data_IF_180001607003
#
_entry.id   IF_180001607003
#
_cell.length_a   1.000
_cell.length_b   1.000
_cell.length_c   1.000
_cell.angle_alpha   90.00
_cell.angle_beta   90.00
_cell.angle_gamma   90.00
#
_symmetry.space_group_name_H-M   'P 1'
#
loop_
_entity.id
_entity.type
_entity.pdbx_description
1 polymer ?
#
# COMPACT_ATOMS: atom_id res chain seq x y z
N UNK A 1 -4.37 -18.16 -3.63
CA UNK A 1 -2.98 -17.72 -3.48
C UNK A 1 -2.75 -16.92 -4.13
N UNK A 2 -1.56 -17.41 -5.15
CA UNK A 2 -0.36 -16.89 -6.35
C UNK A 2 -1.43 -15.49 -6.86
N UNK A 3 -2.77 -16.30 -7.48
CA UNK A 3 -3.98 -15.10 -8.55
C UNK A 3 -3.98 -13.88 -7.20
N UNK A 4 -4.47 -14.04 -5.97
CA UNK A 4 -4.96 -13.33 -5.29
C UNK A 4 -4.07 -11.79 -4.99
N UNK A 5 -2.76 -12.17 -4.82
CA UNK A 5 -1.23 -11.14 -4.42
C UNK A 5 -1.56 -10.55 -6.41
N UNK A 6 -1.45 -10.79 -7.06
CA UNK A 6 -1.43 -10.60 -8.70
C UNK A 6 -2.39 -9.15 -8.94
N UNK A 7 -3.66 -9.95 -8.27
CA UNK A 7 -4.88 -8.95 -8.48
C UNK A 7 -4.98 -7.50 -7.24
N UNK A 8 -4.61 -8.55 -6.36
CA UNK A 8 -3.70 -6.95 -5.20
C UNK A 8 -2.74 -6.29 -5.87
N UNK A 9 -1.87 -6.90 -6.39
CA UNK A 9 -0.85 -5.86 -6.63
C UNK A 9 -1.27 -4.67 -8.14
N UNK A 10 -2.29 -5.17 -8.83
CA UNK A 10 -3.16 -4.50 -9.54
C UNK A 10 -4.07 -3.35 -9.25
N UNK A 11 -4.29 -3.62 -8.40
CA UNK A 11 -5.86 -3.11 -7.63
C UNK A 11 -4.91 -1.63 -6.34
N UNK A 12 -4.03 -2.42 -5.84
CA UNK A 12 -2.93 -1.24 -4.82
C UNK A 12 -2.33 -0.19 -6.11
N UNK A 13 -1.95 -0.33 -7.07
CA UNK A 13 -1.47 0.38 -8.42
C UNK A 13 -2.22 1.35 -8.54
N UNK A 14 -3.99 1.05 -8.74
CA UNK A 14 -4.88 1.47 -9.73
C UNK A 14 -5.49 2.70 -8.24
N UNK A 15 -5.45 2.26 -6.78
CA UNK A 15 -5.99 2.54 -5.76
C UNK A 15 -4.83 4.08 -5.39
N UNK A 16 -3.55 3.81 -5.46
CA UNK A 16 -2.37 5.00 -5.29
C UNK A 16 -2.69 6.25 -5.98
N UNK A 17 -3.38 4.98 -7.55
CA UNK A 17 -3.36 7.03 -8.48
C UNK A 17 -4.58 7.39 -8.32
N UNK A 18 -5.63 7.02 -7.76
CA UNK A 18 -7.15 7.37 -7.42
C UNK A 18 -7.52 8.03 -6.35
N UNK A 19 -6.14 7.48 -5.25
CA UNK A 19 -6.59 8.15 -3.85
C UNK A 19 -5.43 9.63 -3.52
N UNK A 20 -4.81 9.47 -4.93
CA UNK A 20 -3.27 10.15 -4.25
C UNK A 20 -2.69 10.34 -3.69
N UNK A 21 -2.41 8.40 -3.39
CA UNK A 21 -1.17 8.21 -2.07
C UNK A 21 0.28 8.53 -2.20
N UNK A 22 0.55 9.34 -1.93
CA UNK A 22 2.39 9.60 -1.98
C UNK A 22 3.46 9.50 -0.86
N UNK A 23 4.18 8.95 -0.87
CA UNK A 23 5.57 8.82 -0.12
C UNK A 23 6.03 6.84 -0.10
N UNK A 24 6.15 6.75 1.19
CA UNK A 24 6.86 5.57 1.69
C UNK A 24 4.99 4.80 1.75
N UNK A 25 5.50 3.41 1.05
CA UNK A 25 4.20 2.64 1.36
C UNK A 25 4.69 1.22 1.65
N UNK A 26 4.28 0.53 2.38
CA UNK A 26 4.65 -0.84 2.68
C UNK A 26 3.04 -1.58 2.43
N UNK A 27 3.83 -2.79 1.68
CA UNK A 27 2.74 -3.95 1.25
C UNK A 27 3.12 -5.03 1.75
N UNK A 28 2.11 -5.91 2.94
CA UNK A 28 2.30 -6.93 3.25
C UNK A 28 1.55 -8.27 2.04
N UNK A 29 1.99 -8.99 1.72
CA UNK A 29 1.74 -9.84 0.53
C UNK A 29 1.16 -10.89 1.63
N UNK A 30 0.35 -11.88 0.95
CA UNK A 30 0.07 -13.26 1.42
C UNK A 30 1.18 -13.74 1.38
N UNK A 31 1.77 -14.64 2.40
CA UNK A 31 3.03 -15.61 2.42
C UNK A 31 3.06 -16.91 0.56
N UNK A 32 4.36 -16.35 -0.07
CA UNK A 32 4.86 -16.73 -1.43
C UNK A 32 5.75 -18.24 -0.84
N UNK A 33 6.45 -19.24 -0.80
CA UNK A 33 6.71 -20.41 -0.97
C UNK A 33 7.97 -20.07 -2.34
N UNK A 34 7.24 -19.71 -3.33
CA UNK A 34 8.49 -19.89 -4.32
C UNK A 34 8.54 -18.31 -4.86
N UNK A 35 10.09 -18.19 -4.98
CA UNK A 35 10.22 -16.99 -5.49
C UNK A 35 9.88 -16.59 -7.03
N UNK A 36 9.77 -17.50 -7.60
CA UNK A 36 8.96 -17.03 -9.21
C UNK A 36 7.78 -16.34 -8.48
N UNK A 37 6.78 -16.98 -7.58
CA UNK A 37 5.56 -16.10 -7.34
C UNK A 37 6.08 -14.63 -6.73
N UNK A 38 6.79 -14.53 -5.87
CA UNK A 38 7.68 -13.33 -5.70
C UNK A 38 7.68 -12.42 -6.72
N UNK A 39 8.65 -12.83 -7.27
CA UNK A 39 9.03 -11.84 -8.89
C UNK A 39 8.21 -11.41 -9.57
N UNK A 40 6.76 -12.17 -9.37
CA UNK A 40 5.64 -12.32 -10.70
C UNK A 40 4.83 -10.84 -10.26
N UNK A 41 5.07 -11.01 -8.58
CA UNK A 41 3.88 -9.94 -8.09
C UNK A 41 4.70 -8.91 -8.14
N UNK A 42 5.89 -8.95 -7.75
CA UNK A 42 6.59 -7.39 -8.48
C UNK A 42 6.76 -7.19 -9.89
N UNK A 43 6.74 -7.57 -10.37
CA UNK A 43 6.85 -7.56 -12.04
C UNK A 43 5.19 -6.89 -12.37
N UNK A 44 4.43 -7.37 -11.96
CA UNK A 44 2.95 -7.18 -12.10
C UNK A 44 2.86 -5.97 -11.47
N UNK A 45 3.10 -5.14 -9.67
CA UNK A 45 3.18 -3.78 -9.44
C UNK A 45 3.48 -3.36 -10.45
N UNK A 46 4.82 -3.48 -10.94
CA UNK A 46 6.03 -2.34 -11.74
C UNK A 46 5.41 -1.80 -12.85
N UNK A 47 4.69 -3.10 -13.57
CA UNK A 47 3.82 -2.99 -14.77
C UNK A 47 2.72 -1.72 -14.51
N UNK A 48 1.57 -2.32 -13.53
CA UNK A 48 0.80 -1.68 -13.30
C UNK A 48 0.83 -0.03 -12.73
N UNK A 49 2.00 0.08 -11.99
CA UNK A 49 2.51 1.60 -11.70
C UNK A 49 3.47 2.46 -13.35
N UNK A 50 3.91 1.77 -13.47
CA UNK A 50 4.16 2.17 -15.31
C UNK A 50 3.14 2.95 -15.81
N UNK A 51 2.23 3.13 -15.65
CA UNK A 51 0.43 3.67 -15.98
C UNK A 51 0.40 5.08 -15.20
N UNK A 52 0.99 4.94 -14.19
CA UNK A 52 1.36 6.33 -12.86
C UNK A 52 2.30 7.54 -13.85
N UNK A 53 1.43 8.72 -13.96
CA UNK A 53 2.09 9.84 -14.11
C UNK A 53 3.82 10.02 -12.64
N UNK A 54 2.86 9.90 -11.92
CA UNK A 54 3.54 10.12 -10.75
C UNK A 54 4.88 9.18 -10.62
N UNK A 55 6.15 9.42 -10.52
CA UNK A 55 7.48 8.76 -10.28
C UNK A 55 6.82 8.09 -9.14
N UNK A 56 7.51 6.98 -9.52
CA UNK A 56 7.84 5.64 -8.39
C UNK A 56 9.20 4.55 -8.10
N UNK A 57 9.22 4.20 -7.11
CA UNK A 57 10.65 3.25 -7.32
C UNK A 57 9.83 2.01 -6.59
N UNK A 58 9.77 0.77 -6.67
CA UNK A 58 9.52 -0.65 -5.86
C UNK A 58 11.07 -1.31 -6.23
N UNK A 59 10.81 -1.51 -4.32
CA UNK A 59 12.13 -2.52 -4.42
C UNK A 59 11.93 -3.63 -4.00
N UNK A 60 12.74 -4.83 -3.89
CA UNK A 60 12.67 -6.16 -3.68
C UNK A 60 11.84 -6.04 -2.29
N UNK A 61 11.46 -7.18 -2.36
CA UNK A 61 10.55 -7.81 -0.66
C UNK A 61 11.71 -8.12 0.01
N UNK A 62 11.64 -7.47 1.74
CA UNK A 62 12.34 -7.45 2.41
C UNK A 62 12.46 -8.69 3.42
N UNK A 63 13.23 -9.31 4.06
CA UNK A 63 13.35 -10.53 4.45
C UNK A 63 12.53 -10.71 5.25
N UNK A 64 11.71 -9.60 5.95
CA UNK A 64 10.31 -9.76 6.67
C UNK A 64 9.01 -10.13 5.97
N UNK A 65 9.13 -10.14 4.59
CA UNK A 65 8.06 -10.08 3.69
C UNK A 65 7.43 -9.35 3.29
N UNK A 66 7.82 -7.76 3.84
CA UNK A 66 7.16 -7.29 3.51
C UNK A 66 7.85 -6.05 2.22
N UNK A 67 7.33 -5.59 1.08
CA UNK A 67 7.28 -4.72 -0.48
C UNK A 67 7.76 -3.70 -0.13
N UNK A 68 8.51 -2.79 -0.59
CA UNK A 68 8.70 -1.33 -0.32
C UNK A 68 8.42 -0.95 -1.66
N UNK A 69 7.83 0.55 -1.82
CA UNK A 69 7.18 0.92 -2.75
C UNK A 69 7.85 2.53 -1.84
N UNK A 70 8.46 3.02 -2.95
CA UNK A 70 8.04 5.02 -3.08
C UNK A 70 7.69 6.00 -3.79
N UNK A 71 6.54 6.35 -4.04
CA UNK A 71 5.99 7.10 -4.60
C UNK A 71 5.73 9.08 -4.90
N UNK A 72 6.79 9.64 -5.48
CA UNK A 72 6.19 11.16 -5.28
C UNK A 72 5.29 11.61 -5.19
N UNK A 73 4.91 12.30 -3.74
CA UNK A 73 3.88 12.98 -3.31
C UNK A 73 3.95 14.12 -3.89
N UNK A 74 2.70 14.48 -5.12
CA UNK A 74 1.73 15.80 -5.76
C UNK A 74 1.51 16.38 -5.41
N UNK A 75 0.16 16.26 -4.64
CA UNK A 75 -0.80 16.91 -3.30
C UNK A 75 -0.76 16.30 -2.37
N UNK A 76 -1.90 16.67 -1.22
CA UNK A 76 -2.09 16.11 -0.30
C UNK A 76 -3.46 15.19 -0.27
N UNK A 77 -3.80 14.56 -1.31
CA UNK A 77 -4.56 13.42 -1.95
C UNK A 77 -5.95 13.75 -1.29
N UNK A 78 -6.65 12.60 -1.21
CA UNK A 78 -7.78 12.68 -1.25
C UNK A 78 -8.32 12.76 -0.01
N UNK A 79 -7.67 11.81 0.85
CA UNK A 79 -7.69 11.85 2.39
C UNK A 79 -8.06 13.20 3.32
N UNK A 80 -6.17 13.67 3.08
CA UNK A 80 -6.14 15.05 3.03
C UNK A 80 -7.21 16.41 2.81
N UNK A 81 -7.66 16.58 1.76
CA UNK A 81 -8.71 17.14 0.93
C UNK A 81 -9.90 17.13 1.66
N UNK A 82 -10.40 15.88 2.33
CA UNK A 82 -11.76 15.43 2.08
C UNK A 82 -12.17 14.91 3.82
N UNK A 83 -11.08 14.99 4.61
CA UNK A 83 -11.08 14.70 5.78
C UNK A 83 -10.77 15.20 7.42
N UNK A 84 -11.10 15.58 8.58
CA UNK A 84 -10.78 16.27 9.61
C UNK A 84 -10.44 14.78 10.64
N UNK A 85 -9.73 14.78 11.71
CA UNK A 85 -8.92 14.42 12.63
C UNK A 85 -10.14 13.96 12.86
N UNK A 86 -10.58 12.82 13.42
CA UNK A 86 -11.57 12.03 14.37
C UNK A 86 -11.47 12.20 15.68
N UNK A 87 -12.61 13.44 16.34
CA UNK A 87 -12.23 14.11 17.56
C UNK A 87 -12.43 12.77 18.94
N UNK A 88 -13.00 11.48 18.26
CA UNK A 88 -13.30 10.88 19.84
C UNK A 88 -11.92 9.97 19.48
N UNK A 89 -10.98 9.37 18.92
CA UNK A 89 -10.13 8.48 19.13
C UNK A 89 -8.63 9.42 18.82
N UNK A 90 -9.01 10.75 18.34
CA UNK A 90 -7.82 11.85 17.90
C UNK A 90 -6.82 11.11 16.87
N UNK A 91 -7.22 10.22 15.87
CA UNK A 91 -6.71 9.80 15.04
C UNK A 91 -5.95 8.48 15.08
N UNK A 92 -6.13 8.01 16.72
CA UNK A 92 -5.62 6.67 16.88
C UNK A 92 -6.35 5.32 16.45
N UNK A 93 -7.45 5.11 15.69
CA UNK A 93 -8.06 4.40 15.25
C UNK A 93 -8.59 3.17 16.41
N UNK A 94 -8.47 3.46 17.50
CA UNK A 94 -9.08 2.76 18.82
C UNK A 94 -9.64 3.70 20.02
N UNK A 95 -10.68 3.14 20.49
CA UNK A 95 -10.79 3.85 22.01
C UNK A 95 -10.24 2.56 22.90
N UNK A 96 -10.13 3.51 24.11
CA UNK A 96 -9.65 2.06 25.36
C UNK A 96 -10.74 2.26 25.72
N UNK A 97 -11.30 1.18 26.54
CA UNK A 97 -12.21 0.72 27.86
C UNK A 97 -11.51 0.63 29.07
N UNK A 98 -11.95 1.23 29.97
CA UNK A 98 -10.94 0.54 30.96
C UNK A 98 -11.51 -0.65 32.05
N UNK A 99 -12.72 -0.82 31.58
CA UNK A 99 -13.52 -1.88 31.92
C UNK A 99 -13.26 -3.14 31.92
N UNK A 100 -12.04 -3.59 32.33
CA UNK A 100 -11.65 -4.74 32.43
C UNK A 100 -12.91 -6.05 32.89
N UNK A 101 -13.94 -6.08 32.30
CA UNK A 101 -14.63 -7.02 32.54
C UNK A 101 -14.41 -8.63 31.47
#
# INVERSE_FOLDING_TARGET
>A
MANTNLEAAREIARQLRLRDIGGMIVIDFIDMLLEQNKKKVIETLREALAQDKSRSQVFDISPLGLLEVTRKRVSGGLLEAFSETCPTCEGRGVLLTYDAT
#
